data_IF_487218790803
#
_entry.id   IF_487218790803
#
_cell.length_a   1.000
_cell.length_b   1.000
_cell.length_c   1.000
_cell.angle_alpha   90.00
_cell.angle_beta   90.00
_cell.angle_gamma   90.00
#
_symmetry.space_group_name_H-M   'P 1'
#
loop_
_entity.id
_entity.type
_entity.pdbx_description
1 polymer ?
#
# COMPACT_ATOMS: atom_id res chain seq x y z
N UNK A 1 -24.97 -6.26 -22.23
CA UNK A 1 -23.85 -6.99 -22.44
C UNK A 1 -22.80 -4.96 -22.53
N UNK A 2 -22.85 -4.27 -20.90
CA UNK A 2 -22.03 -3.19 -20.40
C UNK A 2 -22.06 -3.37 -18.67
N UNK A 3 -21.34 -3.43 -18.57
CA UNK A 3 -20.21 -3.90 -17.21
C UNK A 3 -20.30 -2.42 -16.59
N UNK A 4 -20.62 -2.09 -15.79
CA UNK A 4 -20.90 -1.01 -14.94
C UNK A 4 -19.67 -0.53 -14.15
N UNK A 5 -18.68 0.27 -14.82
CA UNK A 5 -17.00 0.31 -14.02
C UNK A 5 -17.60 1.35 -12.91
N UNK A 6 -17.26 0.91 -11.57
CA UNK A 6 -17.72 1.78 -10.61
C UNK A 6 -16.74 3.22 -10.33
N UNK A 7 -17.20 3.75 -10.32
CA UNK A 7 -16.62 5.39 -10.28
C UNK A 7 -14.99 5.43 -9.46
N UNK A 8 -14.53 6.12 -10.06
CA UNK A 8 -13.39 6.32 -9.31
C UNK A 8 -13.05 7.61 -8.09
N UNK A 9 -13.49 6.78 -7.15
CA UNK A 9 -13.24 7.74 -6.09
C UNK A 9 -11.98 8.28 -5.70
N UNK A 10 -11.69 9.64 -6.57
CA UNK A 10 -10.71 10.61 -6.16
C UNK A 10 -11.25 11.49 -4.99
N UNK A 11 -10.04 11.21 -3.67
CA UNK A 11 -10.57 11.98 -2.62
C UNK A 11 -9.10 11.98 -1.50
N UNK A 12 -8.54 13.06 -1.75
CA UNK A 12 -7.77 13.71 -0.55
C UNK A 12 -5.83 12.50 -0.66
N UNK A 13 -5.32 13.17 -1.46
CA UNK A 13 -3.62 12.98 -1.53
C UNK A 13 -2.83 11.90 -2.60
N UNK A 14 -2.78 12.63 -3.87
CA UNK A 14 -2.10 12.34 -4.85
C UNK A 14 -2.46 10.86 -5.40
N UNK A 15 -3.17 9.72 -4.83
CA UNK A 15 -3.05 8.30 -5.27
C UNK A 15 -4.41 7.90 -5.44
N UNK A 16 -4.70 6.62 -6.17
CA UNK A 16 -5.63 5.85 -6.35
C UNK A 16 -6.37 5.45 -5.07
N UNK A 17 -7.55 5.28 -4.86
CA UNK A 17 -7.87 4.56 -3.56
C UNK A 17 -7.72 2.75 -3.68
N UNK A 18 -6.87 2.42 -2.83
CA UNK A 18 -6.31 1.08 -2.89
C UNK A 18 -7.39 -0.09 -3.11
N UNK A 19 -8.55 0.58 -3.12
CA UNK A 19 -9.68 -0.70 -2.98
C UNK A 19 -9.75 -0.90 -4.34
N UNK A 20 -9.15 0.28 -5.12
CA UNK A 20 -9.59 0.28 -6.81
C UNK A 20 -8.51 0.06 -7.49
N UNK A 21 -7.43 -0.17 -6.91
CA UNK A 21 -6.14 -1.30 -7.34
C UNK A 21 -6.49 -2.47 -7.59
N UNK A 22 -5.79 -2.73 -9.18
CA UNK A 22 -5.81 -4.54 -9.65
C UNK A 22 -4.57 -5.01 -8.69
N UNK A 23 -4.18 -5.90 -8.37
CA UNK A 23 -3.34 -6.93 -7.39
C UNK A 23 -1.94 -5.96 -7.73
N UNK A 24 -1.62 -6.69 -9.11
CA UNK A 24 -0.08 -6.29 -9.49
C UNK A 24 0.20 -4.59 -9.19
N UNK A 25 -0.99 -3.84 -9.94
CA UNK A 25 -0.79 -2.53 -9.26
C UNK A 25 -0.78 -2.01 -7.70
N UNK A 26 -1.08 -2.80 -7.09
CA UNK A 26 -1.49 -2.88 -5.29
C UNK A 26 0.35 -2.94 -4.92
N UNK A 27 1.02 -4.08 -5.62
CA UNK A 27 2.11 -5.13 -5.42
C UNK A 27 3.34 -3.59 -5.96
N UNK A 28 2.60 -2.99 -7.27
CA UNK A 28 3.95 -2.11 -7.46
C UNK A 28 3.82 -0.68 -7.00
N UNK A 29 3.07 -0.36 -6.48
CA UNK A 29 2.70 0.94 -5.13
C UNK A 29 3.90 0.43 -4.23
N UNK A 30 3.18 -0.47 -3.61
CA UNK A 30 4.14 -0.79 -2.57
C UNK A 30 5.50 -0.75 -2.21
N UNK A 31 5.63 -1.75 -3.34
CA UNK A 31 7.56 -1.37 -3.65
C UNK A 31 7.95 -0.18 -3.99
N UNK A 32 6.93 0.63 -4.59
CA UNK A 32 7.71 1.93 -5.35
C UNK A 32 7.99 3.04 -3.33
N UNK A 33 6.86 2.65 -2.91
CA UNK A 33 6.80 3.79 -1.33
C UNK A 33 8.15 3.21 -0.59
N UNK A 34 8.13 1.75 -0.42
CA UNK A 34 9.05 1.16 0.57
C UNK A 34 10.64 1.63 -0.17
N UNK A 35 10.92 1.80 -1.41
CA UNK A 35 12.25 1.85 -2.33
C UNK A 35 12.46 3.30 -1.84
N UNK A 36 11.65 4.51 -1.43
CA UNK A 36 12.08 5.97 -0.93
C UNK A 36 11.79 5.91 0.89
N UNK A 37 10.97 5.00 1.02
CA UNK A 37 10.45 5.43 2.32
C UNK A 37 11.63 5.78 3.64
N UNK A 38 12.71 5.30 3.46
CA UNK A 38 13.68 5.62 4.43
C UNK A 38 14.36 7.19 3.77
N UNK A 39 14.79 7.60 3.01
CA UNK A 39 15.43 8.52 2.36
C UNK A 39 13.94 9.96 2.69
N UNK A 40 12.58 9.54 2.40
CA UNK A 40 11.50 10.82 2.99
C UNK A 40 11.78 10.78 4.64
N UNK A 41 12.03 9.42 5.42
CA UNK A 41 11.44 9.70 6.59
C UNK A 41 12.75 10.16 7.10
N UNK A 42 14.49 10.24 6.66
CA UNK A 42 15.49 11.02 7.33
C UNK A 42 15.72 12.58 6.76
N UNK A 43 14.91 12.83 5.38
CA UNK A 43 15.77 13.91 4.84
C UNK A 43 14.18 14.51 4.31
N UNK A 44 13.17 14.00 3.87
CA UNK A 44 11.45 14.66 3.17
C UNK A 44 11.23 15.66 4.08
N UNK A 45 11.02 16.47 3.49
CA UNK A 45 9.75 17.51 3.93
C UNK A 45 8.80 16.87 5.18
N UNK A 46 7.79 17.81 6.14
CA UNK A 46 7.17 16.49 7.05
C UNK A 46 5.91 16.59 5.97
N UNK A 47 5.35 17.30 4.99
CA UNK A 47 4.23 16.79 4.21
C UNK A 47 4.34 15.90 3.33
N UNK A 48 5.91 15.53 3.35
CA UNK A 48 5.74 14.18 2.25
C UNK A 48 6.33 13.17 3.11
N UNK A 49 6.40 13.50 4.06
CA UNK A 49 6.79 12.37 5.19
C UNK A 49 5.08 11.75 5.87
N UNK A 50 4.59 13.01 5.77
CA UNK A 50 2.92 12.29 6.43
C UNK A 50 2.45 11.87 5.65
N UNK A 51 2.23 12.05 4.31
CA UNK A 51 1.59 11.74 3.22
C UNK A 51 1.99 9.80 2.67
N UNK A 52 3.79 9.70 3.17
CA UNK A 52 4.08 8.36 2.95
C UNK A 52 3.62 7.47 4.21
N UNK A 53 3.51 8.08 5.07
CA UNK A 53 2.80 7.64 6.35
C UNK A 53 1.30 6.94 6.34
N UNK A 54 0.91 7.82 5.54
CA UNK A 54 -0.74 7.34 5.24
C UNK A 54 -0.94 6.82 4.28
N UNK A 55 0.33 6.83 3.04
CA UNK A 55 -0.17 5.95 1.75
C UNK A 55 0.29 4.31 2.28
N UNK A 56 1.23 4.50 2.90
CA UNK A 56 2.07 2.96 3.17
C UNK A 56 1.09 2.09 4.30
N UNK A 57 0.36 2.82 5.51
CA UNK A 57 -0.70 1.81 6.25
C UNK A 57 -2.25 1.57 5.05
N UNK A 58 -2.48 2.94 4.38
CA UNK A 58 -3.65 2.35 3.47
C UNK A 58 -3.44 1.45 2.77
N UNK A 59 -2.13 1.03 2.01
CA UNK A 59 -2.09 -0.10 0.90
C UNK A 59 -1.98 -1.09 1.76
N UNK A 60 -1.13 -1.28 2.86
CA UNK A 60 -1.10 -2.30 3.75
C UNK A 60 -1.96 -3.14 3.98
N UNK A 61 -2.81 -2.00 4.89
CA UNK A 61 -4.33 -2.47 5.12
C UNK A 61 -5.36 -3.01 3.93
N UNK A 62 -5.28 -3.15 2.74
CA UNK A 62 -5.72 -3.45 1.20
C UNK A 62 -5.14 -4.61 1.01
N UNK A 63 -3.98 -4.89 1.08
CA UNK A 63 -2.97 -5.87 1.15
C UNK A 63 -3.44 -7.07 2.05
N UNK A 64 -3.72 -6.91 3.19
CA UNK A 64 -4.08 -7.53 4.28
C UNK A 64 -5.59 -7.88 4.08
N UNK A 65 -6.46 -7.22 3.65
CA UNK A 65 -7.68 -7.78 3.30
C UNK A 65 -7.68 -8.66 2.26
N UNK A 66 -7.18 -8.51 1.09
CA UNK A 66 -7.34 -9.36 -0.07
C UNK A 66 -6.35 -10.67 0.65
N UNK A 67 -5.27 -10.68 1.68
CA UNK A 67 -4.18 -11.98 1.20
C UNK A 67 -4.47 -12.12 3.10
N UNK A 68 -5.42 -12.97 3.44
CA UNK A 68 -5.57 -12.91 4.78
C UNK A 68 -4.55 -14.14 5.27
N UNK A 69 -4.56 -14.97 4.82
CA UNK A 69 -3.60 -16.15 4.98
C UNK A 69 -2.18 -15.91 3.80
N UNK A 70 -1.84 -14.43 3.43
CA UNK A 70 -0.71 -14.65 3.16
C UNK A 70 0.81 -15.51 3.69
N UNK A 71 1.06 -15.89 2.62
CA UNK A 71 2.35 -16.39 3.14
C UNK A 71 3.33 -15.93 3.80
N UNK A 72 4.15 -16.77 4.71
CA UNK A 72 4.78 -16.27 5.75
C UNK A 72 6.16 -17.09 5.86
N UNK A 73 6.79 -16.49 5.36
CA UNK A 73 8.69 -17.97 5.50
C UNK A 73 8.88 -17.61 6.73
N UNK A 74 8.16 -19.40 6.78
CA UNK A 74 8.71 -19.85 8.24
C UNK A 74 10.09 -20.40 8.79
N UNK A 75 11.24 -19.61 7.67
CA UNK A 75 12.96 -19.47 8.12
C UNK A 75 12.80 -18.47 9.02
N UNK A 76 12.19 -16.97 8.53
CA UNK A 76 11.63 -16.15 9.21
C UNK A 76 11.37 -16.04 10.70
N UNK A 77 10.52 -16.93 10.96
CA UNK A 77 10.11 -17.34 11.95
C UNK A 77 11.19 -17.40 13.20
N UNK A 78 11.57 -16.47 14.28
CA UNK A 78 12.51 -16.44 15.14
C UNK A 78 12.13 -17.38 15.92
N UNK A 79 11.03 -17.40 16.38
CA UNK A 79 10.27 -18.40 17.70
C UNK A 79 9.09 -18.74 17.03
N UNK A 80 8.62 -20.06 17.52
CA UNK A 80 7.11 -20.80 17.34
C UNK A 80 6.21 -19.82 18.38
N UNK A 81 5.04 -19.05 17.89
CA UNK A 81 4.06 -18.13 18.92
C UNK A 81 2.97 -18.74 19.48
#
# INVERSE_FOLDING_TARGET
MTDARPGHGTTAGTGIDPAGLADDDLFRELASLHRTRLETLRHGPEAALENHFRRTAELETEYMARFPGREVDPERLTQSF
#
